data_IF_025883311737
#
_entry.id   IF_025883311737
#
_cell.length_a   1.000
_cell.length_b   1.000
_cell.length_c   1.000
_cell.angle_alpha   90.00
_cell.angle_beta   90.00
_cell.angle_gamma   90.00
#
_symmetry.space_group_name_H-M   'P 1'
#
loop_
_entity.id
_entity.type
_entity.pdbx_description
1 polymer ?
#
# COMPACT_ATOMS: atom_id res chain seq x y z
N UNK A 1 8.41 -3.29 11.54
CA UNK A 1 8.44 -1.95 11.83
C UNK A 1 6.75 -1.60 11.11
N UNK A 2 6.22 -0.42 11.59
CA UNK A 2 4.53 -0.20 11.21
C UNK A 2 4.82 0.84 10.06
N UNK A 3 4.43 0.81 9.24
CA UNK A 3 4.41 1.94 8.15
C UNK A 3 3.39 2.58 7.81
N UNK A 4 2.88 3.79 7.72
CA UNK A 4 1.43 4.60 7.13
C UNK A 4 2.12 5.00 5.65
N UNK A 5 0.97 4.82 4.66
CA UNK A 5 1.37 5.44 3.61
C UNK A 5 -0.32 6.17 3.33
N UNK A 6 0.25 7.58 2.54
CA UNK A 6 -1.05 8.29 2.95
C UNK A 6 -0.89 8.23 0.82
N UNK A 7 -2.23 7.52 0.41
CA UNK A 7 -1.98 7.08 -1.05
C UNK A 7 -1.92 5.38 -0.79
N UNK A 8 -1.13 5.57 -1.55
CA UNK A 8 -0.35 3.68 -2.38
C UNK A 8 -1.41 3.06 -2.81
N UNK A 9 -2.32 3.49 -3.85
CA UNK A 9 -3.19 3.34 -4.98
C UNK A 9 -2.77 4.05 -6.26
N UNK A 10 -2.19 5.04 -6.31
CA UNK A 10 -1.72 5.80 -7.23
C UNK A 10 -0.83 5.05 -8.49
N UNK A 11 -1.08 5.58 -9.34
CA UNK A 11 0.06 5.37 -10.48
C UNK A 11 1.31 4.36 -10.45
N UNK A 12 2.05 5.42 -9.43
CA UNK A 12 3.40 5.66 -8.87
C UNK A 12 3.82 4.68 -7.85
N UNK A 13 2.90 5.30 -6.66
CA UNK A 13 2.86 4.84 -4.87
C UNK A 13 2.20 3.47 -5.12
N UNK A 14 1.75 2.59 -6.02
CA UNK A 14 1.33 1.16 -6.10
C UNK A 14 2.35 0.27 -6.65
N UNK A 15 3.42 1.11 -6.96
CA UNK A 15 5.04 -0.18 -7.20
C UNK A 15 5.51 0.34 -5.74
N UNK A 16 5.63 0.84 -4.94
CA UNK A 16 6.20 1.04 -3.62
C UNK A 16 5.21 0.49 -2.83
N UNK A 17 3.92 0.35 -2.55
CA UNK A 17 3.16 -0.73 -2.13
C UNK A 17 3.80 -1.64 -2.33
N UNK A 18 4.07 -2.48 -3.37
CA UNK A 18 4.65 -3.96 -3.51
C UNK A 18 5.85 -4.31 -2.84
N UNK A 19 6.69 -3.06 -3.35
CA UNK A 19 8.36 -3.53 -2.62
C UNK A 19 8.11 -3.53 -1.34
N UNK A 20 7.31 -2.83 -0.42
CA UNK A 20 7.03 -2.52 0.85
C UNK A 20 6.55 -4.15 1.53
N UNK A 21 5.36 -4.65 0.74
CA UNK A 21 4.74 -5.64 1.62
C UNK A 21 6.07 -6.89 0.68
N UNK A 22 6.47 -7.51 -0.14
CA UNK A 22 7.47 -7.88 -0.12
C UNK A 22 8.98 -8.11 0.24
N UNK A 23 9.29 -7.01 1.12
CA UNK A 23 10.21 -6.80 2.02
C UNK A 23 9.62 -7.07 3.85
N UNK A 24 8.28 -7.90 3.73
CA UNK A 24 7.64 -7.83 5.13
C UNK A 24 7.26 -6.85 6.00
N UNK A 25 7.32 -5.61 5.17
CA UNK A 25 6.68 -4.22 5.62
C UNK A 25 5.57 -4.34 6.44
N UNK A 26 4.88 -4.25 7.64
CA UNK A 26 3.48 -4.15 8.00
C UNK A 26 2.97 -2.78 7.81
N UNK A 27 2.62 -2.51 5.97
CA UNK A 27 1.80 -1.34 5.45
C UNK A 27 0.34 -1.27 5.74
N UNK A 28 0.29 -0.15 5.93
CA UNK A 28 -1.40 0.51 5.88
C UNK A 28 -1.12 1.51 4.86
N UNK A 29 -2.50 1.46 4.00
CA UNK A 29 -2.66 2.76 3.22
C UNK A 29 -3.93 3.67 3.77
N UNK A 30 -3.64 4.59 3.79
CA UNK A 30 -4.72 5.94 3.79
C UNK A 30 -5.38 6.30 2.20
N UNK A 31 -6.28 5.95 2.13
CA UNK A 31 -6.22 6.38 0.81
C UNK A 31 -7.61 7.01 0.67
N UNK A 32 -8.41 8.73 0.07
CA UNK A 32 -9.39 9.31 -0.07
C UNK A 32 -10.60 8.24 -1.24
N UNK A 33 -9.63 7.97 -2.54
CA UNK A 33 -10.56 7.30 -3.47
C UNK A 33 -10.56 5.94 -3.28
N UNK A 34 -12.01 5.70 -3.96
CA UNK A 34 -12.63 4.20 -4.03
C UNK A 34 -12.03 3.52 -5.31
N UNK A 35 -10.93 4.03 -6.04
CA UNK A 35 -9.97 3.28 -6.80
C UNK A 35 -9.80 1.71 -5.89
N UNK A 36 -10.38 0.72 -6.78
CA UNK A 36 -9.83 -0.76 -6.76
C UNK A 36 -8.82 -0.56 -6.98
N UNK A 37 -7.61 -1.54 -6.50
CA UNK A 37 -6.50 -1.43 -6.95
C UNK A 37 -6.29 -3.26 -6.44
N UNK A 38 -4.93 -4.33 -6.90
CA UNK A 38 -5.64 -5.31 -6.14
C UNK A 38 -3.96 -5.31 -5.40
N UNK A 39 -4.08 -5.37 -3.93
CA UNK A 39 -3.24 -4.90 -2.83
C UNK A 39 -2.46 -6.31 -2.50
N UNK A 40 -1.37 -6.56 -2.25
CA UNK A 40 -0.60 -7.89 -1.60
C UNK A 40 -0.80 -7.81 -0.46
N UNK A 41 -0.82 -9.14 0.02
CA UNK A 41 -0.92 -9.64 1.25
C UNK A 41 0.08 -9.17 2.44
N UNK A 42 -0.19 -9.02 3.50
CA UNK A 42 0.09 -8.25 4.42
C UNK A 42 -0.10 -6.38 4.34
N UNK A 43 -0.29 -6.05 3.39
CA UNK A 43 -1.17 -4.70 2.99
C UNK A 43 -2.37 -4.64 3.50
N UNK A 44 -2.29 -3.27 4.59
CA UNK A 44 -4.15 -2.89 4.69
C UNK A 44 -4.42 -1.89 4.13
N UNK A 45 -5.92 -1.66 4.12
CA UNK A 45 -6.16 -0.65 3.64
C UNK A 45 -7.33 0.43 4.32
#
# INVERSE_FOLDING_TARGET
>A
MKVLFIGGTGTISTACTRLAAERGIELYLLNRGQRQVEIPNGVQV
#
